data_IF_242879201087
#
_entry.id   IF_242879201087
#
_cell.length_a   1.000
_cell.length_b   1.000
_cell.length_c   1.000
_cell.angle_alpha   90.00
_cell.angle_beta   90.00
_cell.angle_gamma   90.00
#
_symmetry.space_group_name_H-M   'P 1'
#
loop_
_entity.id
_entity.type
_entity.pdbx_description
1 polymer ?
#
# COMPACT_ATOMS: atom_id res chain seq x y z
N UNK A 1 71.61 13.79 -42.30
CA UNK A 1 71.54 12.40 -41.18
C UNK A 1 70.63 11.51 -40.96
N UNK A 2 70.44 10.43 -41.33
CA UNK A 2 69.00 9.63 -40.91
C UNK A 2 69.19 8.51 -40.42
N UNK A 3 68.23 9.03 -39.11
CA UNK A 3 67.70 7.58 -38.80
C UNK A 3 66.77 8.03 -37.72
N UNK A 4 65.42 7.42 -37.55
CA UNK A 4 65.04 6.69 -37.21
C UNK A 4 63.33 5.84 -37.84
N UNK A 5 63.47 5.86 -38.96
CA UNK A 5 62.17 5.12 -39.60
C UNK A 5 62.24 3.36 -39.38
N UNK A 6 61.84 3.21 -38.34
CA UNK A 6 61.53 1.93 -37.83
C UNK A 6 60.53 1.21 -36.68
N UNK A 7 59.27 1.66 -36.38
CA UNK A 7 58.71 0.75 -35.79
C UNK A 7 56.99 1.12 -36.56
N UNK A 8 57.07 0.55 -37.66
CA UNK A 8 56.41 -0.31 -38.08
C UNK A 8 55.10 -1.15 -37.01
N UNK A 9 54.19 -0.72 -37.61
CA UNK A 9 52.80 -1.36 -37.46
C UNK A 9 52.16 -1.91 -36.10
N UNK A 10 50.92 -1.49 -36.59
CA UNK A 10 49.43 -2.00 -35.81
C UNK A 10 49.24 -0.67 -34.38
N UNK A 11 48.68 0.65 -34.78
CA UNK A 11 47.37 1.03 -34.42
C UNK A 11 46.65 1.68 -34.63
N UNK A 12 46.37 1.30 -36.01
CA UNK A 12 45.16 1.31 -36.72
C UNK A 12 43.62 0.55 -36.44
N UNK A 13 43.13 0.80 -35.19
CA UNK A 13 42.57 0.06 -34.87
C UNK A 13 41.16 0.61 -33.93
N UNK A 14 39.92 0.81 -33.89
CA UNK A 14 38.61 1.21 -32.99
C UNK A 14 38.94 2.69 -32.93
N UNK A 15 38.21 3.26 -34.10
CA UNK A 15 37.47 4.03 -34.00
C UNK A 15 36.24 3.67 -33.47
N UNK A 16 35.86 3.35 -32.21
CA UNK A 16 34.70 2.62 -31.92
C UNK A 16 33.54 3.70 -31.56
N UNK A 17 32.16 3.69 -32.40
CA UNK A 17 31.04 4.59 -32.41
C UNK A 17 30.90 3.86 -30.51
N UNK A 18 29.73 4.65 -30.30
CA UNK A 18 28.14 4.44 -29.82
C UNK A 18 28.48 3.72 -27.69
N UNK A 19 28.70 4.84 -27.37
CA UNK A 19 28.60 4.68 -25.78
C UNK A 19 27.27 5.48 -25.49
N UNK A 20 25.98 4.87 -26.52
CA UNK A 20 24.49 5.68 -26.32
C UNK A 20 24.11 4.67 -24.94
N UNK A 21 24.37 5.04 -23.65
CA UNK A 21 23.77 4.16 -22.76
C UNK A 21 22.13 4.39 -22.48
N UNK A 22 21.76 2.92 -23.29
CA UNK A 22 20.86 3.03 -23.38
C UNK A 22 20.13 3.16 -21.65
N UNK A 23 19.51 3.88 -21.54
CA UNK A 23 18.44 3.75 -20.46
C UNK A 23 17.29 2.88 -20.76
N UNK A 24 17.32 1.58 -20.24
CA UNK A 24 16.23 1.02 -20.43
C UNK A 24 15.87 1.25 -18.95
N UNK A 25 14.69 2.03 -19.33
CA UNK A 25 13.68 2.16 -18.37
C UNK A 25 13.15 0.78 -18.00
N UNK A 26 13.56 0.00 -17.18
CA UNK A 26 12.72 -1.01 -16.64
C UNK A 26 10.91 -0.27 -16.00
N UNK A 27 10.31 -0.39 -17.36
CA UNK A 27 8.67 -0.60 -16.91
C UNK A 27 8.13 -1.57 -16.08
N UNK A 28 8.52 -1.33 -14.77
CA UNK A 28 7.86 -2.39 -13.70
C UNK A 28 6.44 -2.81 -14.21
N UNK A 29 5.97 -3.48 -14.15
CA UNK A 29 4.98 -4.16 -14.64
C UNK A 29 4.03 -3.96 -13.01
N UNK A 30 3.60 -2.86 -12.57
CA UNK A 30 2.46 -2.39 -11.62
C UNK A 30 1.54 -3.31 -12.16
N UNK A 31 1.37 -4.01 -11.00
CA UNK A 31 0.07 -4.96 -10.63
C UNK A 31 -1.13 -3.72 -10.77
N UNK A 32 -2.28 -3.50 -11.34
CA UNK A 32 -3.55 -2.56 -11.58
C UNK A 32 -3.66 -2.09 -10.45
N UNK A 33 -3.93 -1.28 -9.74
CA UNK A 33 -4.27 -1.10 -8.18
C UNK A 33 -5.98 -1.23 -8.94
N UNK A 34 -6.67 -1.57 -7.48
CA UNK A 34 -8.14 -1.67 -7.29
C UNK A 34 -8.83 -0.33 -7.88
N UNK A 35 -9.74 -0.65 -8.47
CA UNK A 35 -10.54 0.84 -8.53
C UNK A 35 -11.69 1.02 -7.15
N UNK A 36 -12.99 0.63 -7.61
CA UNK A 36 -13.70 0.62 -6.68
C UNK A 36 -13.77 -1.14 -5.62
N UNK A 37 -13.54 -0.50 -4.35
CA UNK A 37 -14.12 -1.33 -3.12
C UNK A 37 -14.93 -1.40 -2.65
N UNK A 38 -15.52 -2.47 -2.06
CA UNK A 38 -17.06 -2.32 -1.47
C UNK A 38 -16.23 -3.19 0.05
N UNK A 39 -16.76 -2.26 0.96
CA UNK A 39 -16.27 -2.31 2.74
C UNK A 39 -17.10 -3.30 3.29
N UNK A 40 -17.55 -3.99 3.38
CA UNK A 40 -19.10 -4.58 3.92
C UNK A 40 -19.01 -5.93 4.74
N UNK A 41 -17.46 -5.77 5.55
CA UNK A 41 -17.23 -7.11 6.39
C UNK A 41 -17.70 -6.57 8.17
N UNK A 42 -18.18 -5.13 8.10
CA UNK A 42 -18.45 -4.51 9.86
C UNK A 42 -20.06 -3.85 9.45
N UNK A 43 -20.60 -5.05 8.21
CA UNK A 43 -22.20 -4.52 8.15
C UNK A 43 -23.09 -4.96 9.75
N UNK A 44 -23.32 -3.98 10.08
CA UNK A 44 -24.54 -3.94 10.58
C UNK A 44 -25.66 -2.98 10.47
N UNK A 45 -25.46 -1.52 11.17
CA UNK A 45 -26.81 -0.85 10.77
C UNK A 45 -26.50 0.31 10.16
N UNK A 46 -25.57 0.05 9.48
CA UNK A 46 -25.51 0.89 8.18
C UNK A 46 -25.40 -0.18 6.79
N UNK A 47 -25.13 0.22 5.66
CA UNK A 47 -24.93 -0.23 4.31
C UNK A 47 -22.89 -0.33 4.28
N UNK A 48 -22.65 -0.85 3.14
CA UNK A 48 -21.60 -1.22 2.90
C UNK A 48 -21.01 0.08 2.73
N UNK A 49 -19.26 0.37 2.54
CA UNK A 49 -18.43 1.87 2.32
C UNK A 49 -18.13 1.48 0.65
N UNK A 50 -18.72 2.37 0.00
CA UNK A 50 -18.01 2.46 -1.55
C UNK A 50 -16.76 3.32 -1.78
N UNK A 51 -15.52 2.19 -1.42
CA UNK A 51 -14.69 3.09 -1.24
C UNK A 51 -13.91 3.08 -2.95
N UNK A 52 -13.69 4.43 -3.17
CA UNK A 52 -12.84 4.64 -4.23
C UNK A 52 -11.78 4.40 -4.43
N UNK A 53 -10.54 3.70 -4.45
CA UNK A 53 -9.23 3.24 -3.78
C UNK A 53 -8.31 4.24 -4.79
N UNK A 54 -8.58 3.80 -6.10
CA UNK A 54 -7.88 5.11 -7.32
C UNK A 54 -7.55 6.35 -6.59
N UNK A 55 -8.55 6.70 -6.65
CA UNK A 55 -8.79 8.05 -6.07
C UNK A 55 -8.07 8.47 -4.99
N UNK A 56 -8.13 7.57 -3.80
CA UNK A 56 -7.27 7.83 -2.28
C UNK A 56 -6.62 7.66 -2.49
N UNK A 57 -5.77 6.70 -3.16
CA UNK A 57 -4.37 6.37 -3.94
C UNK A 57 -3.54 7.64 -4.42
N UNK A 58 -4.32 8.12 -5.02
CA UNK A 58 -3.93 10.10 -5.81
C UNK A 58 -3.89 10.43 -4.80
N UNK A 59 -4.60 10.36 -4.00
CA UNK A 59 -3.91 11.94 -2.93
C UNK A 59 -3.56 11.19 -1.79
N UNK A 60 -3.27 9.81 -0.98
CA UNK A 60 -2.54 9.76 -0.11
C UNK A 60 -1.25 9.78 -0.46
N UNK A 61 -0.33 10.03 0.44
CA UNK A 61 1.15 10.50 0.53
C UNK A 61 2.13 9.47 0.02
N UNK A 62 1.37 7.97 0.12
CA UNK A 62 1.95 6.64 -0.63
C UNK A 62 0.83 5.59 0.29
N UNK A 63 1.05 4.05 -0.12
CA UNK A 63 0.26 2.83 0.14
C UNK A 63 0.30 2.75 1.68
N UNK A 64 1.34 3.42 2.23
CA UNK A 64 1.66 3.28 4.09
C UNK A 64 0.52 3.89 4.63
N UNK A 65 -0.26 5.22 4.03
CA UNK A 65 -1.27 5.76 4.52
C UNK A 65 -2.50 4.83 4.67
N UNK A 66 -2.89 3.66 4.14
CA UNK A 66 -4.04 3.04 4.40
C UNK A 66 -2.91 1.27 4.86
N UNK A 67 -2.62 1.19 3.87
CA UNK A 67 -1.71 -0.06 4.52
C UNK A 67 -0.59 -0.08 5.87
N UNK A 68 -0.40 0.45 6.70
CA UNK A 68 0.73 0.76 7.89
C UNK A 68 0.85 -0.83 7.88
N UNK A 69 2.59 -0.57 7.67
CA UNK A 69 2.81 -1.68 7.70
C UNK A 69 4.23 -1.45 9.06
N UNK A 70 4.26 -2.42 9.83
CA UNK A 70 5.12 -2.55 11.55
C UNK A 70 6.56 -2.06 11.32
N UNK A 71 6.50 -1.27 10.21
CA UNK A 71 8.55 -1.28 9.74
C UNK A 71 9.49 -0.54 10.81
N UNK A 72 8.46 0.35 11.80
CA UNK A 72 9.17 0.71 12.70
C UNK A 72 9.77 -0.26 13.35
N UNK A 73 9.47 -1.71 13.68
CA UNK A 73 10.14 -2.61 13.95
C UNK A 73 11.17 -3.60 12.40
N UNK A 74 12.32 -2.86 12.39
CA UNK A 74 12.96 -3.28 11.34
C UNK A 74 13.47 -4.64 11.66
N UNK A 75 12.89 -5.34 13.01
CA UNK A 75 12.85 -6.60 13.48
C UNK A 75 11.55 -7.12 13.56
N UNK A 76 10.52 -7.07 12.79
CA UNK A 76 9.73 -8.03 12.96
C UNK A 76 9.82 -9.20 12.87
N UNK A 77 9.79 -9.63 13.98
CA UNK A 77 9.91 -11.74 14.07
C UNK A 77 8.74 -12.51 12.84
N UNK A 78 9.23 -13.41 12.27
CA UNK A 78 8.17 -14.17 11.73
C UNK A 78 7.40 -14.66 12.76
N UNK A 79 6.94 -14.86 14.20
CA UNK A 79 6.33 -14.84 14.73
C UNK A 79 5.50 -13.91 15.00
N UNK A 80 5.61 -12.76 14.99
CA UNK A 80 4.84 -11.78 15.09
C UNK A 80 3.32 -11.59 13.87
N UNK A 81 3.77 -12.06 12.14
CA UNK A 81 2.41 -12.38 11.61
C UNK A 81 2.10 -13.79 12.04
N UNK A 82 3.26 -14.96 12.34
CA UNK A 82 2.66 -16.07 11.98
C UNK A 82 1.84 -16.71 13.42
N UNK A 83 1.87 -15.70 14.80
CA UNK A 83 1.15 -15.90 15.70
C UNK A 83 -0.51 -15.43 15.35
N UNK A 84 -0.85 -14.75 14.30
CA UNK A 84 -2.02 -14.42 13.56
C UNK A 84 -3.14 -15.48 13.37
N UNK A 85 -2.46 -16.55 12.82
CA UNK A 85 -2.97 -17.92 12.05
C UNK A 85 -1.99 -18.37 11.04
N UNK A 86 -1.51 -19.42 10.64
CA UNK A 86 -1.70 -20.37 9.23
C UNK A 86 -2.59 -19.51 8.28
N UNK A 87 -3.65 -19.69 8.36
CA UNK A 87 -4.72 -18.81 7.17
C UNK A 87 -3.77 -17.28 6.48
N UNK A 88 -3.95 -16.47 8.06
CA UNK A 88 -3.45 -14.95 7.81
C UNK A 88 -1.79 -15.25 7.06
N UNK A 89 -0.97 -16.07 7.06
CA UNK A 89 0.35 -16.26 6.72
C UNK A 89 -0.13 -16.71 5.25
N UNK A 90 -0.92 -17.53 4.96
CA UNK A 90 -0.95 -17.86 3.68
C UNK A 90 -1.59 -16.76 2.82
N UNK A 91 -2.92 -16.25 3.24
CA UNK A 91 -2.77 -15.08 2.41
C UNK A 91 -1.98 -13.57 2.42
N UNK A 92 -0.76 -13.00 3.00
CA UNK A 92 0.29 -12.65 2.79
C UNK A 92 1.21 -13.33 1.97
N UNK A 93 1.49 -13.82 1.83
CA UNK A 93 2.77 -14.55 0.82
C UNK A 93 1.73 -14.69 -0.65
N UNK A 94 0.28 -14.21 -0.69
CA UNK A 94 -0.30 -14.48 -2.25
C UNK A 94 -0.23 -12.85 -2.63
N UNK A 95 -0.58 -12.10 -1.36
CA UNK A 95 -1.30 -10.61 -1.56
C UNK A 95 -0.40 -9.67 -1.02
N UNK A 96 0.02 -8.71 -2.00
CA UNK A 96 0.86 -7.48 -1.50
C UNK A 96 0.75 -6.84 -0.47
N UNK A 97 -0.93 -6.83 0.00
CA UNK A 97 -1.51 -6.19 1.01
C UNK A 97 -2.43 -7.63 1.88
N UNK A 98 -2.11 -7.21 3.26
CA UNK A 98 -2.86 -7.72 3.87
C UNK A 98 -4.42 -7.31 4.37
N UNK A 99 -5.71 -7.53 4.17
CA UNK A 99 -6.68 -6.73 4.19
C UNK A 99 -7.09 -6.11 6.01
N UNK A 100 -7.44 -5.50 6.25
CA UNK A 100 -7.37 -5.11 7.59
C UNK A 100 -8.23 -5.94 8.79
N UNK A 101 -9.53 -6.84 8.21
CA UNK A 101 -9.89 -7.59 8.78
C UNK A 101 -9.00 -9.48 8.77
N UNK A 102 -7.80 -9.45 8.66
CA UNK A 102 -6.92 -10.07 8.58
C UNK A 102 -6.07 -10.21 9.99
N UNK A 103 -6.15 -8.68 10.58
CA UNK A 103 -5.43 -8.35 12.08
C UNK A 103 -6.85 -8.01 13.17
N UNK A 104 -7.74 -7.22 12.24
CA UNK A 104 -8.24 -6.21 13.39
C UNK A 104 -9.67 -6.91 13.23
N UNK A 105 -9.97 -8.18 14.08
CA UNK A 105 -11.05 -9.00 14.19
C UNK A 105 -12.14 -8.57 15.11
N UNK A 106 -12.69 -9.44 15.96
CA UNK A 106 -13.02 -8.87 17.22
C UNK A 106 -12.44 -7.93 18.08
N UNK A 107 -12.47 -7.26 19.20
CA UNK A 107 -12.05 -7.00 20.61
C UNK A 107 -11.57 -8.04 21.31
N UNK A 108 -10.07 -8.15 21.26
CA UNK A 108 -9.84 -9.11 22.21
C UNK A 108 -9.64 -9.08 23.47
N UNK A 109 -10.06 -9.61 24.59
CA UNK A 109 -9.58 -9.18 25.88
C UNK A 109 -7.97 -9.91 26.08
N UNK A 110 -7.51 -10.30 25.31
CA UNK A 110 -5.95 -11.18 25.44
C UNK A 110 -4.94 -9.94 24.58
N UNK A 111 -5.90 -8.80 23.60
CA UNK A 111 -5.24 -8.09 22.90
C UNK A 111 -5.70 -6.72 23.05
N UNK A 112 -5.86 -5.87 23.86
CA UNK A 112 -6.53 -4.75 24.06
C UNK A 112 -6.26 -3.34 23.75
N UNK A 113 -5.08 -3.70 23.24
CA UNK A 113 -4.44 -2.84 21.68
C UNK A 113 -4.36 -2.83 20.79
N UNK A 114 -5.15 -3.81 20.08
CA UNK A 114 -5.35 -4.43 19.00
C UNK A 114 -7.13 -3.97 18.74
N UNK A 115 -7.10 -3.18 18.35
CA UNK A 115 -8.67 -2.72 18.03
C UNK A 115 -9.69 -3.61 17.17
N UNK A 116 -10.99 -3.93 17.55
CA UNK A 116 -11.46 -4.73 16.77
C UNK A 116 -11.66 -3.19 14.69
N UNK A 117 -12.31 -4.37 14.07
CA UNK A 117 -12.14 -3.99 12.53
C UNK A 117 -13.12 -2.83 12.57
N UNK A 118 -14.49 -2.47 13.00
CA UNK A 118 -14.74 -1.34 12.63
C UNK A 118 -13.84 -0.03 13.55
N UNK A 119 -12.99 0.14 13.99
CA UNK A 119 -12.59 1.20 15.40
C UNK A 119 -11.30 0.93 14.57
N UNK A 120 -11.00 0.22 13.71
CA UNK A 120 -9.82 0.34 13.09
C UNK A 120 -9.84 1.28 12.16
N UNK A 121 -10.72 0.80 10.99
CA UNK A 121 -11.73 1.29 9.52
C UNK A 121 -11.88 2.76 10.04
N UNK A 122 -12.42 3.49 11.21
CA UNK A 122 -12.60 4.96 11.76
C UNK A 122 -11.65 5.49 11.81
N UNK A 123 -10.63 4.67 12.92
CA UNK A 123 -9.49 5.60 13.06
C UNK A 123 -8.55 5.95 11.94
N UNK A 124 -8.67 4.95 11.07
CA UNK A 124 -7.53 5.46 9.46
C UNK A 124 -8.48 6.63 8.88
N UNK A 125 -9.69 6.46 8.49
CA UNK A 125 -10.56 7.11 7.33
C UNK A 125 -10.32 7.83 8.34
N UNK A 126 -10.93 8.63 9.45
CA UNK A 126 -10.49 10.01 9.87
C UNK A 126 -9.46 10.95 10.45
N UNK A 127 -8.34 10.06 9.97
CA UNK A 127 -6.63 10.22 10.17
C UNK A 127 -6.65 11.79 8.96
N UNK A 128 -7.27 11.01 7.87
CA UNK A 128 -7.01 12.66 6.90
C UNK A 128 -8.37 13.42 6.35
N UNK A 129 -9.37 12.59 7.14
CA UNK A 129 -10.54 13.45 6.92
C UNK A 129 -11.46 14.03 7.89
N UNK A 130 -10.69 14.13 9.06
CA UNK A 130 -11.26 14.85 10.47
C UNK A 130 -10.01 16.31 10.05
N UNK A 131 -10.83 17.44 9.74
CA UNK A 131 -10.36 18.75 9.46
C UNK A 131 -9.98 18.83 8.24
N UNK A 132 -10.59 18.26 7.38
CA UNK A 132 -10.71 18.27 5.53
C UNK A 132 -12.03 18.86 5.59
N UNK A 133 -12.67 19.29 4.53
CA UNK A 133 -13.80 20.33 4.03
C UNK A 133 -15.27 18.90 3.84
N UNK A 134 -14.68 17.87 3.66
CA UNK A 134 -16.04 17.16 3.86
C UNK A 134 -16.55 16.69 5.25
N UNK A 135 -15.78 16.81 6.45
CA UNK A 135 -16.01 15.72 7.90
C UNK A 135 -15.75 17.16 9.02
N UNK A 136 -15.09 18.04 8.43
CA UNK A 136 -15.16 19.21 9.73
C UNK A 136 -14.06 18.56 10.77
N UNK A 137 -14.53 19.28 11.85
CA UNK A 137 -13.70 19.25 13.27
C UNK A 137 -13.49 17.77 14.18
N UNK A 138 -15.16 17.04 13.74
CA UNK A 138 -15.27 16.10 14.49
C UNK A 138 -16.18 14.88 13.39
N UNK A 139 -15.39 13.70 13.36
CA UNK A 139 -16.46 12.91 12.98
C UNK A 139 -17.87 12.72 13.33
N UNK A 140 -18.98 13.26 12.80
CA UNK A 140 -20.36 13.80 12.29
C UNK A 140 -20.68 13.11 10.87
N UNK A 141 -22.13 13.16 10.93
CA UNK A 141 -22.78 12.67 9.54
C UNK A 141 -22.13 11.23 8.95
N UNK A 142 -22.54 10.19 9.67
CA UNK A 142 -22.18 9.28 9.79
C UNK A 142 -22.75 8.53 8.63
N UNK A 143 -23.97 8.71 7.86
CA UNK A 143 -24.76 8.56 6.83
C UNK A 143 -24.67 9.67 5.47
N UNK A 144 -23.63 10.95 5.78
CA UNK A 144 -23.68 11.68 4.69
C UNK A 144 -22.82 11.75 3.68
N UNK A 145 -21.92 10.48 4.03
CA UNK A 145 -20.29 10.48 3.24
C UNK A 145 -19.53 8.73 3.34
N UNK A 146 -19.61 8.04 4.21
CA UNK A 146 -19.24 7.08 4.42
C UNK A 146 -20.00 5.56 4.20
N UNK A 147 -21.18 5.45 4.31
CA UNK A 147 -22.32 4.24 4.14
C UNK A 147 -23.44 5.19 4.83
N UNK A 148 -24.55 4.45 3.99
CA UNK A 148 -25.99 4.77 4.07
C UNK A 148 -26.67 4.26 5.05
N UNK A 149 -27.33 4.55 5.66
CA UNK A 149 -27.93 3.64 6.86
C UNK A 149 -28.86 2.49 5.99
N UNK A 150 -28.96 0.96 6.85
CA UNK A 150 -29.77 0.07 6.29
C UNK A 150 -31.02 0.42 6.33
N UNK A 151 -31.61 0.07 5.49
CA UNK A 151 -33.56 -0.02 5.64
C UNK A 151 -33.87 -0.60 6.78
N UNK A 152 -34.52 -0.39 7.61
CA UNK A 152 -35.60 -0.80 8.82
C UNK A 152 -36.39 -1.94 8.04
N UNK A 153 -36.15 -3.30 7.76
CA UNK A 153 -36.73 -4.57 7.40
C UNK A 153 -37.90 -4.64 8.00
#
# INVERSE_FOLDING_TARGET
>A
MPRLILKLAALVLCIAPVSFFLITSATGTGTALPGMITINAVQNKFGPVQFDHAKHAALAEGCGQCHHMHNDKANATCKECHALSAAHFKNSVKQQFLPCSGCHTETSATAPELPGLKVALHKKCFTCHVGMGDLGASPRGCTQICHTQKEKG
#
